data_IF_389143079527
#
_entry.id   IF_389143079527
#
_cell.length_a   1.000
_cell.length_b   1.000
_cell.length_c   1.000
_cell.angle_alpha   90.00
_cell.angle_beta   90.00
_cell.angle_gamma   90.00
#
_symmetry.space_group_name_H-M   'P 1'
#
loop_
_entity.id
_entity.type
_entity.pdbx_description
1 polymer ?
#
# COMPACT_ATOMS: atom_id res chain seq x y z
N UNK A 1 -2.55 2.59 14.39
CA UNK A 1 -2.45 2.02 13.31
C UNK A 1 -0.83 2.11 12.67
N UNK A 2 -0.33 3.23 12.30
CA UNK A 2 1.26 3.44 11.56
C UNK A 2 2.22 3.04 12.49
N UNK A 3 1.98 3.67 14.01
CA UNK A 3 3.09 3.26 15.39
C UNK A 3 3.50 1.20 15.09
N UNK A 4 2.69 0.34 14.36
CA UNK A 4 2.87 -0.95 14.48
C UNK A 4 3.57 -1.20 13.19
N UNK A 5 3.56 -1.19 12.30
CA UNK A 5 4.00 -0.73 11.19
C UNK A 5 4.68 0.49 10.60
N UNK A 6 6.08 -0.19 11.04
CA UNK A 6 7.12 1.13 10.85
C UNK A 6 7.52 1.04 9.34
N UNK A 7 7.60 0.44 8.36
CA UNK A 7 8.09 0.43 6.96
C UNK A 7 6.58 1.23 6.12
N UNK A 8 5.62 1.44 6.79
CA UNK A 8 5.05 2.19 5.91
C UNK A 8 5.06 3.80 5.93
N UNK A 9 5.98 4.04 6.75
CA UNK A 9 6.80 5.50 6.84
C UNK A 9 7.82 5.60 6.95
N UNK A 10 8.34 4.11 6.82
CA UNK A 10 9.79 4.30 6.44
C UNK A 10 10.28 4.37 4.82
N UNK A 11 10.86 5.01 4.28
CA UNK A 11 11.86 5.08 2.82
C UNK A 11 12.81 4.33 2.29
N UNK A 12 13.19 3.42 1.56
CA UNK A 12 14.49 2.90 1.08
C UNK A 12 15.86 4.34 0.82
N UNK A 13 16.46 4.25 1.78
CA UNK A 13 17.96 4.44 1.28
C UNK A 13 18.79 3.56 0.82
N UNK A 14 19.81 4.11 0.04
CA UNK A 14 20.76 3.77 -0.53
C UNK A 14 21.89 4.06 0.63
N UNK A 15 22.81 3.08 1.08
CA UNK A 15 23.89 3.42 1.58
C UNK A 15 25.16 3.79 0.83
N UNK A 16 26.20 4.76 1.32
CA UNK A 16 27.06 5.19 0.68
C UNK A 16 27.96 4.05 0.64
N UNK A 17 29.59 3.96 -0.43
CA UNK A 17 30.30 2.60 -0.75
C UNK A 17 30.92 2.39 1.47
N UNK A 18 31.67 3.75 1.65
CA UNK A 18 32.21 4.07 2.82
C UNK A 18 31.01 3.21 3.98
N UNK A 19 29.95 2.91 4.13
CA UNK A 19 29.25 2.46 5.16
C UNK A 19 28.86 0.97 4.60
N UNK A 20 29.69 0.17 3.98
CA UNK A 20 29.44 -1.35 3.62
C UNK A 20 28.28 -1.65 2.14
N UNK A 21 28.00 -0.01 1.63
CA UNK A 21 27.33 -0.71 0.41
C UNK A 21 26.02 -1.07 0.47
N UNK A 22 24.61 -0.68 0.34
CA UNK A 22 23.11 -1.62 0.16
C UNK A 22 22.00 -0.30 0.34
N UNK A 23 21.56 -0.81 1.09
CA UNK A 23 19.95 -0.33 1.21
C UNK A 23 19.52 -0.34 2.85
N UNK A 24 19.13 0.48 3.44
CA UNK A 24 18.16 0.67 4.45
C UNK A 24 17.08 1.45 4.62
N UNK A 25 16.43 0.92 5.84
CA UNK A 25 15.02 1.42 5.92
C UNK A 25 15.25 2.57 6.57
N UNK A 26 14.65 3.91 6.31
CA UNK A 26 14.66 5.17 7.50
C UNK A 26 12.99 5.88 7.24
N UNK A 27 13.36 6.00 9.28
CA UNK A 27 11.94 7.00 8.78
C UNK A 27 12.16 8.23 7.75
N UNK A 28 10.77 7.88 7.20
CA UNK A 28 11.16 9.47 6.24
C UNK A 28 10.30 10.98 6.53
N UNK A 29 11.18 11.92 7.22
CA UNK A 29 10.71 13.03 7.37
C UNK A 29 9.50 13.81 7.19
N UNK A 30 9.36 13.12 6.01
CA UNK A 30 8.42 14.20 4.92
C UNK A 30 7.22 13.41 4.60
N UNK A 31 7.29 12.05 5.79
CA UNK A 31 5.93 11.32 5.02
C UNK A 31 4.29 12.53 5.39
N UNK A 32 4.02 12.10 4.55
CA UNK A 32 2.59 12.56 4.11
C UNK A 32 1.63 11.46 3.87
N UNK A 33 0.35 11.39 4.43
CA UNK A 33 -0.63 10.48 4.61
C UNK A 33 -1.54 10.51 2.84
N UNK A 34 -1.58 12.15 2.70
CA UNK A 34 -2.04 12.93 1.52
C UNK A 34 -1.62 12.27 -0.03
N UNK A 35 -0.33 11.96 0.20
CA UNK A 35 0.32 11.44 -1.08
C UNK A 35 0.56 9.94 -1.14
N UNK A 36 -0.43 8.94 -0.41
CA UNK A 36 -0.27 7.84 -0.52
C UNK A 36 -1.87 7.61 -0.32
N UNK A 37 -2.51 8.12 0.31
CA UNK A 37 -4.04 8.22 -0.12
C UNK A 37 -4.75 8.68 -0.85
N UNK A 38 -5.64 8.15 -2.40
CA UNK A 38 -6.11 8.82 -3.43
C UNK A 38 -7.27 8.78 -3.68
N UNK A 39 -7.98 9.81 -3.68
CA UNK A 39 -9.57 9.35 -4.24
C UNK A 39 -9.65 8.51 -5.64
N UNK A 40 -9.92 7.68 -6.25
CA UNK A 40 -9.95 7.21 -7.08
C UNK A 40 -11.01 7.51 -7.95
N UNK A 41 -11.57 7.13 -9.27
CA UNK A 41 -12.63 7.51 -10.16
C UNK A 41 -13.71 6.35 -9.44
N UNK A 42 -14.56 7.31 -10.31
CA UNK A 42 -16.19 6.06 -10.40
C UNK A 42 -16.48 5.36 -11.28
N UNK A 43 -16.32 4.10 -10.80
CA UNK A 43 -15.96 2.68 -11.84
C UNK A 43 -17.46 1.59 -11.42
N UNK A 44 -18.71 2.51 -12.61
CA UNK A 44 -19.81 1.15 -12.10
C UNK A 44 -19.78 -0.12 -12.39
N UNK A 45 -18.22 0.02 -13.13
CA UNK A 45 -19.06 -1.60 -14.38
C UNK A 45 -17.50 -2.17 -13.86
N UNK A 46 -17.51 -3.68 -13.40
CA UNK A 46 -16.51 -4.98 -13.33
C UNK A 46 -15.17 -4.51 -14.74
N UNK A 47 -15.77 -4.28 -15.84
CA UNK A 47 -14.84 -4.13 -16.86
C UNK A 47 -14.22 -2.65 -16.54
N UNK A 48 -14.79 -1.61 -16.19
CA UNK A 48 -13.91 -0.27 -15.83
C UNK A 48 -13.05 -0.74 -14.80
N UNK A 49 -13.55 -1.08 -13.96
CA UNK A 49 -12.42 -2.05 -12.70
C UNK A 49 -11.38 -2.66 -13.22
N UNK A 50 -11.33 -3.10 -13.80
CA UNK A 50 -10.20 -4.03 -14.27
C UNK A 50 -9.32 -3.55 -15.43
N UNK A 51 -9.59 -2.91 -16.33
CA UNK A 51 -9.00 -1.49 -17.04
C UNK A 51 -8.36 -0.52 -16.08
N UNK A 52 -8.97 -0.38 -14.81
CA UNK A 52 -8.46 0.84 -14.22
C UNK A 52 -7.66 0.09 -13.39
N UNK A 53 -7.33 -0.74 -12.54
CA UNK A 53 -6.07 -1.93 -12.29
C UNK A 53 -5.31 -2.32 -12.72
N UNK A 54 -5.75 -2.80 -14.07
CA UNK A 54 -4.45 -2.70 -15.19
C UNK A 54 -3.62 -1.84 -15.59
N UNK A 55 -3.96 -0.52 -15.85
CA UNK A 55 -3.50 0.52 -16.03
C UNK A 55 -2.77 1.02 -15.04
N UNK A 56 -2.94 1.03 -13.51
CA UNK A 56 -2.83 1.14 -12.48
C UNK A 56 -1.19 0.25 -11.96
N UNK A 57 -1.59 -0.98 -12.25
CA UNK A 57 -0.78 -1.94 -11.97
C UNK A 57 0.86 -1.76 -13.02
N UNK A 58 0.52 -1.36 -14.19
CA UNK A 58 1.20 -0.85 -14.97
C UNK A 58 2.09 0.22 -14.80
N UNK A 59 1.65 0.96 -13.64
CA UNK A 59 2.56 1.89 -13.65
C UNK A 59 3.51 1.61 -12.15
N UNK A 60 4.75 1.85 -12.13
CA UNK A 60 5.87 1.66 -10.80
C UNK A 60 5.43 2.83 -10.02
N UNK A 61 5.45 2.21 -9.20
CA UNK A 61 5.75 3.09 -7.45
C UNK A 61 6.84 3.81 -7.77
N UNK A 62 6.48 4.87 -6.99
CA UNK A 62 7.35 5.95 -6.53
C UNK A 62 8.50 5.80 -5.62
N UNK A 63 9.70 5.77 -5.62
CA UNK A 63 10.88 5.09 -4.75
C UNK A 63 10.88 6.33 -3.70
N UNK A 64 11.17 7.67 -3.73
CA UNK A 64 10.99 8.51 -3.06
C UNK A 64 10.50 8.86 -1.59
N UNK A 65 9.57 8.17 -1.80
CA UNK A 65 8.46 7.96 -0.46
C UNK A 65 8.65 6.11 -0.34
N UNK A 66 7.61 6.31 1.00
CA UNK A 66 7.39 4.77 1.24
C UNK A 66 6.63 4.22 0.14
N UNK A 67 6.93 3.17 -0.42
CA UNK A 67 6.70 2.62 -1.51
C UNK A 67 5.04 1.42 -1.47
N UNK A 68 4.02 2.59 -1.20
CA UNK A 68 2.29 2.32 -0.99
C UNK A 68 1.86 2.91 -1.53
N UNK A 69 0.64 2.52 -1.92
CA UNK A 69 -0.07 3.60 -2.14
C UNK A 69 -1.72 3.20 -1.76
N UNK A 70 -2.91 3.60 -1.52
CA UNK A 70 -4.40 3.37 -1.53
C UNK A 70 -5.07 4.22 -2.52
N UNK A 71 -5.81 3.57 -3.51
CA UNK A 71 -6.85 4.12 -4.49
C UNK A 71 -8.45 3.87 -3.54
N UNK A 72 -8.79 4.53 -2.94
CA UNK A 72 -10.43 4.61 -2.21
C UNK A 72 -11.49 5.02 -3.79
N UNK A 73 -12.07 4.15 -4.34
CA UNK A 73 -13.41 4.44 -5.43
C UNK A 73 -14.52 4.26 -4.57
N UNK A 74 -15.24 5.14 -4.89
CA UNK A 74 -16.45 5.18 -4.62
C UNK A 74 -17.41 4.53 -5.41
N UNK A 75 -18.22 3.16 -5.42
CA UNK A 75 -18.82 2.45 -5.81
C UNK A 75 -20.09 3.19 -6.70
N UNK A 76 -20.10 3.26 -7.88
CA UNK A 76 -21.46 3.83 -8.68
C UNK A 76 -22.26 2.78 -8.64
N UNK A 77 -23.23 2.92 -7.90
CA UNK A 77 -24.82 2.45 -7.61
C UNK A 77 -24.85 1.05 -6.69
N UNK A 78 -23.77 0.66 -6.24
CA UNK A 78 -23.68 -0.91 -5.34
C UNK A 78 -23.41 0.11 -3.63
N UNK A 79 -23.73 -0.16 -2.97
CA UNK A 79 -23.87 -0.28 -1.12
C UNK A 79 -22.19 -0.81 -1.46
N UNK A 80 -21.12 0.07 -0.65
CA UNK A 80 -19.80 0.21 -0.37
C UNK A 80 -18.87 0.49 -0.90
N UNK A 81 -17.62 0.52 -0.03
CA UNK A 81 -16.02 1.45 -0.81
C UNK A 81 -15.47 0.11 -0.97
N UNK A 82 -14.89 0.45 -2.55
CA UNK A 82 -13.47 -0.50 -3.00
C UNK A 82 -12.81 0.25 -3.04
N UNK A 83 -11.55 -0.61 -2.57
CA UNK A 83 -10.37 -0.06 -1.74
C UNK A 83 -9.44 -0.58 -3.01
N UNK A 84 -8.17 -0.22 -3.19
CA UNK A 84 -7.05 -1.22 -4.31
C UNK A 84 -5.59 -0.09 -3.48
N UNK A 85 -5.04 -1.54 -2.74
CA UNK A 85 -3.77 -1.30 -1.66
C UNK A 85 -2.64 -1.86 -2.89
N UNK A 86 -1.51 -0.78 -2.98
CA UNK A 86 -0.64 -1.59 -4.17
C UNK A 86 0.59 -1.02 -2.90
N UNK A 87 1.33 -2.08 -2.77
CA UNK A 87 2.42 -2.26 -1.84
C UNK A 87 3.47 -2.83 -2.39
N UNK A 88 4.94 -2.59 -2.59
CA UNK A 88 5.79 -2.92 -3.20
C UNK A 88 6.43 -4.35 -2.13
N UNK A 89 6.86 -5.25 -2.68
CA UNK A 89 7.07 -6.35 -1.69
C UNK A 89 7.88 -6.78 -0.87
N UNK A 90 9.16 -5.18 -0.79
CA UNK A 90 9.65 -5.05 0.03
C UNK A 90 9.25 -4.68 1.24
N UNK A 91 8.27 -3.94 1.69
CA UNK A 91 7.35 -3.69 2.91
C UNK A 91 6.90 -4.68 3.54
N UNK A 92 6.05 -5.86 2.60
CA UNK A 92 5.84 -7.00 3.30
C UNK A 92 5.63 -7.80 2.21
N UNK A 93 5.50 -9.15 2.59
CA UNK A 93 5.33 -10.34 1.55
C UNK A 93 3.91 -10.53 1.11
N UNK A 94 3.06 -11.16 0.66
CA UNK A 94 1.77 -11.93 0.62
C UNK A 94 1.11 -11.90 2.01
N UNK A 95 1.86 -12.88 2.91
CA UNK A 95 0.87 -13.30 4.03
C UNK A 95 0.86 -12.34 5.35
N UNK A 96 2.38 -11.49 5.15
CA UNK A 96 2.49 -10.67 6.40
C UNK A 96 1.64 -9.89 5.75
N UNK A 97 1.50 -9.03 4.30
CA UNK A 97 0.35 -7.99 3.80
C UNK A 97 -1.25 -8.32 4.51
N UNK A 98 -1.34 -9.35 4.28
CA UNK A 98 -2.75 -9.67 4.05
C UNK A 98 -3.42 -10.00 6.06
N UNK A 99 -2.20 -10.42 6.60
CA UNK A 99 -2.27 -10.39 8.01
C UNK A 99 -2.30 -8.90 8.53
N UNK A 100 -1.42 -8.15 8.36
CA UNK A 100 -1.53 -6.85 8.27
C UNK A 100 -2.98 -6.17 7.95
N UNK A 101 -3.24 -6.53 7.11
CA UNK A 101 -4.81 -5.71 6.95
C UNK A 101 -6.29 -6.38 7.00
N UNK A 102 -5.72 -7.30 7.68
CA UNK A 102 -6.50 -8.45 8.74
C UNK A 102 -6.49 -7.71 10.22
N UNK A 103 -5.97 -6.92 10.62
CA UNK A 103 -5.13 -7.10 12.00
C UNK A 103 -5.47 -5.16 11.94
N UNK A 104 -5.71 -4.58 10.92
CA UNK A 104 -5.66 -3.05 10.75
C UNK A 104 -6.95 -2.55 10.81
N UNK A 105 -8.09 -3.32 9.62
CA UNK A 105 -8.86 -2.78 8.76
C UNK A 105 -10.11 -4.14 9.70
N UNK A 106 -10.12 -5.21 10.27
CA UNK A 106 -11.40 -6.13 10.16
C UNK A 106 -12.06 -5.79 11.89
N UNK A 107 -13.42 -5.53 12.01
CA UNK A 107 -13.51 -5.23 13.37
C UNK A 107 -13.97 -6.13 14.24
N UNK A 108 -13.63 -7.64 14.04
CA UNK A 108 -13.35 -8.82 14.40
C UNK A 108 -11.88 -9.46 14.29
N UNK A 109 -11.18 -10.23 15.49
CA UNK A 109 -10.30 -10.58 15.43
C UNK A 109 -10.20 -11.80 14.22
N UNK A 110 -10.08 -11.33 13.44
CA UNK A 110 -9.47 -12.02 12.26
C UNK A 110 -8.07 -13.12 12.23
N UNK A 111 -8.37 -14.11 12.63
CA UNK A 111 -6.41 -14.63 12.44
C UNK A 111 -6.16 -15.49 10.88
N UNK A 112 -5.98 -14.75 10.06
CA UNK A 112 -5.24 -15.79 8.53
C UNK A 112 -4.85 -17.05 8.77
N UNK A 113 -5.95 -17.91 8.04
CA UNK A 113 -5.46 -19.42 8.13
C UNK A 113 -4.01 -18.98 7.11
N UNK A 114 -2.71 -19.03 6.87
CA UNK A 114 -1.71 -19.13 6.07
C UNK A 114 -1.43 -20.37 6.07
N UNK A 115 -1.50 -21.07 4.74
CA UNK A 115 -0.71 -22.45 4.77
C UNK A 115 0.90 -22.73 5.05
#
# INVERSE_FOLDING_TARGET
VLPAYPRLTHRLHKLPLTAGAGHCWLPDPHFDIDKHVFHGPCLPTDLQLQTYVSELLSEGLLTDKPPWELQVLHAAGRQGTTTILRVHQSVADGPALVTMLCRCLADTKVMPRIP
#
